data_IF_471654885341
#
_entry.id   IF_471654885341
#
_cell.length_a   1.000
_cell.length_b   1.000
_cell.length_c   1.000
_cell.angle_alpha   90.00
_cell.angle_beta   90.00
_cell.angle_gamma   90.00
#
_symmetry.space_group_name_H-M   'P 1'
#
loop_
_entity.id
_entity.type
_entity.pdbx_description
1 polymer ?
#
# COMPACT_ATOMS: atom_id res chain seq x y z
N UNK A 1 -6.37 22.15 7.60
CA UNK A 1 -5.95 23.38 6.24
C UNK A 1 -7.21 23.60 5.79
N UNK A 2 -7.19 25.24 5.51
CA UNK A 2 -8.72 26.00 5.28
C UNK A 2 -8.10 26.81 4.05
N UNK A 3 -8.50 27.14 2.62
CA UNK A 3 -8.75 27.47 1.28
C UNK A 3 -9.78 27.91 1.00
N UNK A 4 -9.04 29.00 0.34
CA UNK A 4 -10.39 29.68 -0.82
C UNK A 4 -10.48 29.50 -2.50
N UNK A 5 -11.15 29.35 -2.64
CA UNK A 5 -11.53 29.73 -4.31
C UNK A 5 -11.29 31.08 -4.88
N UNK A 6 -10.26 31.74 -5.70
CA UNK A 6 -10.66 33.11 -6.27
C UNK A 6 -11.56 32.95 -7.56
N UNK A 7 -12.38 32.49 -8.01
CA UNK A 7 -13.29 31.85 -9.24
C UNK A 7 -13.88 30.71 -8.83
N UNK A 8 -15.13 30.46 -10.16
CA UNK A 8 -16.27 29.50 -10.35
C UNK A 8 -15.18 28.55 -10.38
N UNK A 9 -15.45 26.98 -9.78
CA UNK A 9 -14.57 25.76 -9.99
C UNK A 9 -15.29 24.80 -8.79
N UNK A 10 -15.03 23.70 -9.60
CA UNK A 10 -15.48 22.23 -9.23
C UNK A 10 -15.10 21.89 -7.98
N UNK A 11 -15.88 21.59 -6.87
CA UNK A 11 -14.87 21.08 -5.52
C UNK A 11 -13.76 20.24 -5.64
N UNK A 12 -14.22 19.26 -6.39
CA UNK A 12 -13.50 18.44 -7.01
C UNK A 12 -11.90 18.63 -7.80
N UNK A 13 -11.82 20.02 -8.33
CA UNK A 13 -11.00 20.51 -9.25
C UNK A 13 -10.30 21.75 -7.98
N UNK A 14 -10.58 22.48 -7.18
CA UNK A 14 -10.02 23.29 -6.18
C UNK A 14 -9.51 21.75 -5.09
N UNK A 15 -10.25 20.93 -4.27
CA UNK A 15 -9.37 20.08 -3.70
C UNK A 15 -8.37 19.20 -3.80
N UNK A 16 -7.98 18.98 -5.59
CA UNK A 16 -6.99 18.55 -6.32
C UNK A 16 -5.73 19.52 -6.02
N UNK A 17 -6.39 20.79 -6.78
CA UNK A 17 -4.80 21.86 -6.88
C UNK A 17 -4.39 22.35 -5.50
N UNK A 18 -5.27 22.36 -4.45
CA UNK A 18 -4.83 23.06 -2.95
C UNK A 18 -4.32 21.90 -2.05
N UNK A 19 -4.67 21.11 -2.83
CA UNK A 19 -3.75 19.67 -1.96
C UNK A 19 -2.85 18.76 -2.19
N UNK A 20 -2.65 19.14 -3.85
CA UNK A 20 -1.35 18.43 -4.70
C UNK A 20 -1.88 17.04 -5.09
N UNK A 21 -2.95 16.59 -4.91
CA UNK A 21 -3.35 15.37 -5.81
C UNK A 21 -3.15 15.03 -7.23
N UNK A 22 -2.30 14.44 -7.74
CA UNK A 22 -1.82 14.00 -9.03
C UNK A 22 -3.11 13.24 -9.45
N UNK A 23 -4.33 12.56 -9.25
CA UNK A 23 -5.28 12.00 -9.68
C UNK A 23 -6.83 12.45 -8.97
N UNK A 24 -7.48 12.59 -10.00
CA UNK A 24 -8.68 12.95 -10.26
C UNK A 24 -9.49 11.41 -8.66
N UNK A 25 -8.81 10.05 -8.92
CA UNK A 25 -9.86 9.31 -8.22
C UNK A 25 -9.67 9.55 -6.97
N UNK A 26 -8.29 10.12 -6.53
CA UNK A 26 -7.72 10.19 -5.12
C UNK A 26 -8.84 11.28 -4.44
N UNK A 27 -8.75 12.44 -5.67
CA UNK A 27 -9.28 13.47 -4.54
C UNK A 27 -10.84 13.84 -4.76
N UNK A 28 -11.58 12.26 -5.48
CA UNK A 28 -13.47 12.31 -5.67
C UNK A 28 -13.03 11.42 -4.31
N UNK A 29 -12.33 10.70 -4.03
CA UNK A 29 -12.58 9.49 -2.65
C UNK A 29 -12.57 10.74 -1.51
N UNK A 30 -11.81 11.60 -1.13
CA UNK A 30 -11.72 12.69 0.07
C UNK A 30 -13.56 12.98 -0.10
N UNK A 31 -13.53 13.69 -1.16
CA UNK A 31 -14.92 13.96 -1.23
C UNK A 31 -16.05 13.44 -0.64
N UNK A 32 -15.89 12.23 -1.26
CA UNK A 32 -17.09 11.58 -0.91
C UNK A 32 -17.13 10.60 0.40
N UNK A 33 -15.94 10.54 0.62
CA UNK A 33 -15.64 10.03 2.43
C UNK A 33 -16.33 11.07 3.28
N UNK A 34 -16.21 12.29 3.11
CA UNK A 34 -16.65 13.22 3.89
C UNK A 34 -16.14 14.03 4.22
N UNK A 35 -14.66 14.27 3.81
CA UNK A 35 -13.93 14.71 4.88
C UNK A 35 -13.31 16.41 4.15
N UNK A 36 -14.73 17.01 3.42
CA UNK A 36 -14.06 18.38 2.56
C UNK A 36 -15.37 18.60 3.21
N UNK A 37 -15.25 20.06 3.98
CA UNK A 37 -16.21 21.28 4.65
C UNK A 37 -16.67 22.39 3.34
N UNK A 38 -17.32 22.56 3.40
CA UNK A 38 -17.91 23.50 2.17
C UNK A 38 -18.54 25.15 3.29
N UNK A 39 -17.92 26.43 3.83
CA UNK A 39 -18.68 27.02 4.60
C UNK A 39 -19.55 26.25 6.12
N UNK A 40 -18.52 25.33 6.36
CA UNK A 40 -18.58 24.64 7.56
C UNK A 40 -19.75 23.11 7.67
N UNK A 41 -19.84 23.33 6.41
CA UNK A 41 -21.13 21.85 6.16
C UNK A 41 -19.64 20.84 5.51
N UNK A 42 -20.10 19.50 5.79
CA UNK A 42 -20.13 18.44 5.15
C UNK A 42 -20.26 17.82 3.77
N UNK A 43 -19.66 18.35 2.87
CA UNK A 43 -20.35 18.15 1.31
C UNK A 43 -19.05 16.47 0.68
N UNK A 44 -20.18 16.17 -0.08
CA UNK A 44 -19.64 14.77 -0.61
C UNK A 44 -19.93 14.80 -2.07
N UNK A 45 -20.30 15.55 -2.78
CA UNK A 45 -20.41 15.54 -3.97
C UNK A 45 -19.58 16.14 -4.80
N UNK A 46 -18.63 15.48 -6.15
CA UNK A 46 -17.46 15.90 -6.49
C UNK A 46 -17.65 17.46 -6.99
N UNK A 47 -18.92 17.32 -8.05
CA UNK A 47 -19.74 18.27 -9.14
C UNK A 47 -19.65 19.35 -8.03
N UNK A 48 -20.21 19.68 -6.93
CA UNK A 48 -20.45 20.74 -6.55
C UNK A 48 -19.80 22.37 -6.56
N UNK A 49 -20.02 23.31 -7.36
CA UNK A 49 -19.48 24.57 -7.79
C UNK A 49 -18.74 25.40 -6.56
N UNK A 50 -18.06 25.50 -6.49
CA UNK A 50 -17.75 26.74 -5.43
C UNK A 50 -17.10 27.87 -5.99
N UNK A 51 -18.22 28.83 -5.12
CA UNK A 51 -17.97 30.80 -5.64
C UNK A 51 -16.55 31.32 -5.08
N UNK A 52 -16.37 31.78 -5.53
CA UNK A 52 -15.10 32.84 -4.66
C UNK A 52 -15.27 33.57 -3.97
N UNK A 53 -14.54 33.33 -3.21
CA UNK A 53 -14.29 33.29 -1.34
C UNK A 53 -14.90 32.47 -0.34
N UNK A 54 -15.39 31.03 -1.06
CA UNK A 54 -16.13 30.29 -0.27
C UNK A 54 -14.73 29.84 0.37
N UNK A 55 -14.73 29.58 1.81
CA UNK A 55 -14.31 28.87 2.87
C UNK A 55 -14.09 27.17 2.67
N UNK A 56 -13.54 26.23 1.97
CA UNK A 56 -13.33 25.09 1.82
C UNK A 56 -12.17 24.63 3.14
N UNK A 57 -12.68 23.83 3.63
CA UNK A 57 -11.55 22.88 4.53
C UNK A 57 -11.35 21.57 4.97
N UNK A 58 -10.58 21.05 5.76
CA UNK A 58 -10.64 19.37 5.69
C UNK A 58 -11.82 19.72 6.98
N UNK A 59 -12.37 18.66 6.76
CA UNK A 59 -13.58 18.20 8.31
C UNK A 59 -12.65 17.89 8.62
N UNK A 60 -13.07 18.29 10.38
CA UNK A 60 -12.33 17.54 11.51
C UNK A 60 -12.85 16.59 11.65
N UNK A 61 -12.65 15.42 12.74
CA UNK A 61 -13.00 14.25 12.61
C UNK A 61 -14.41 13.88 13.17
N UNK A 62 -15.47 13.77 12.59
CA UNK A 62 -16.70 13.42 13.17
C UNK A 62 -17.09 12.73 13.87
N UNK A 63 -16.91 12.20 15.04
CA UNK A 63 -17.37 11.14 15.83
C UNK A 63 -18.57 10.67 15.59
N UNK A 64 -19.09 9.65 14.30
CA UNK A 64 -19.87 9.13 13.75
C UNK A 64 -20.50 8.41 15.28
N UNK A 65 -21.71 8.68 15.62
CA UNK A 65 -22.64 8.42 16.69
C UNK A 65 -23.16 7.14 16.94
N UNK A 66 -23.18 6.58 15.42
CA UNK A 66 -23.12 5.05 15.70
C UNK A 66 -22.34 4.19 16.49
N UNK A 67 -22.61 3.91 17.99
CA UNK A 67 -22.28 2.92 18.73
C UNK A 67 -22.96 1.36 18.15
N UNK A 68 -22.17 0.62 17.52
CA UNK A 68 -22.83 -1.22 17.35
C UNK A 68 -23.10 -1.48 18.43
N UNK A 69 -24.36 -1.90 19.07
CA UNK A 69 -24.35 -2.77 20.33
C UNK A 69 -22.90 -3.76 20.35
N UNK A 70 -22.29 -4.05 19.44
CA UNK A 70 -21.00 -5.04 19.96
C UNK A 70 -20.02 -4.25 18.94
N UNK A 71 -18.83 -4.44 19.63
CA UNK A 71 -17.46 -4.07 18.62
C UNK A 71 -17.36 -5.04 18.54
N UNK A 72 -16.46 -4.01 16.54
CA UNK A 72 -16.99 -4.60 15.41
C UNK A 72 -15.52 -5.50 16.03
N UNK A 73 -15.65 -6.68 15.32
CA UNK A 73 -14.17 -7.35 15.23
C UNK A 73 -13.76 -7.58 13.80
N UNK A 74 -12.60 -7.00 14.16
CA UNK A 74 -11.73 -7.74 12.33
C UNK A 74 -11.11 -8.97 12.69
N UNK A 75 -11.76 -9.11 10.86
CA UNK A 75 -10.87 -11.11 10.79
C UNK A 75 -9.78 -11.47 10.18
N UNK A 76 -8.84 -10.06 10.24
CA UNK A 76 -7.74 -9.88 9.88
C UNK A 76 -6.71 -9.66 11.58
N UNK A 77 -5.48 -10.20 11.39
CA UNK A 77 -4.63 -9.78 12.39
C UNK A 77 -4.11 -8.45 12.45
N UNK A 78 -4.34 -7.82 13.15
CA UNK A 78 -4.05 -6.24 13.47
C UNK A 78 -2.33 -6.67 13.93
N UNK A 79 -2.09 -5.49 13.11
CA UNK A 79 -0.01 -5.60 13.56
C UNK A 79 0.09 -4.18 14.59
N UNK A 80 -0.87 -3.21 14.17
CA UNK A 80 -0.86 -1.82 15.06
C UNK A 80 -1.89 -1.37 14.94
N UNK A 81 -2.41 -0.63 15.58
CA UNK A 81 -3.72 0.32 15.66
C UNK A 81 -3.32 1.67 16.70
N UNK A 82 -3.58 2.43 16.34
CA UNK A 82 -3.81 3.71 17.46
C UNK A 82 -4.62 4.55 16.44
N UNK A 83 -4.56 5.85 17.27
CA UNK A 83 -5.96 7.18 16.69
C UNK A 83 -5.55 7.23 14.98
N UNK A 84 -4.40 7.41 14.33
CA UNK A 84 -3.90 7.69 13.01
C UNK A 84 -3.86 6.74 11.98
N UNK A 85 -3.70 5.71 12.63
CA UNK A 85 -3.36 4.48 11.97
C UNK A 85 -3.79 3.30 12.13
N UNK A 86 -3.80 1.95 11.02
CA UNK A 86 -4.50 0.83 11.45
C UNK A 86 -3.57 -0.12 10.40
N UNK A 87 -2.17 -0.79 10.96
CA UNK A 87 -1.69 -1.84 9.59
C UNK A 87 -2.17 -3.24 10.21
N UNK A 88 -2.82 -3.81 9.26
CA UNK A 88 -2.95 -5.55 9.28
C UNK A 88 -1.87 -6.42 8.52
N UNK A 89 -2.34 -7.94 8.73
CA UNK A 89 -1.57 -8.20 8.17
C UNK A 89 -2.15 -9.04 7.08
N UNK A 90 -2.28 -8.52 5.75
CA UNK A 90 -2.93 -9.63 4.69
C UNK A 90 -2.03 -10.95 4.44
N UNK A 91 -3.67 -11.78 4.18
CA UNK A 91 -3.01 -13.02 3.96
C UNK A 91 -3.39 -13.10 2.15
N UNK A 92 -2.31 -14.11 2.06
CA UNK A 92 -2.64 -13.87 0.01
C UNK A 92 -4.40 -14.84 -0.09
N UNK A 93 -4.24 -14.71 -1.63
CA UNK A 93 -5.34 -14.34 -2.29
C UNK A 93 -6.84 -13.14 -2.06
N UNK A 94 -6.13 -12.77 -1.05
CA UNK A 94 -7.31 -11.66 -0.59
C UNK A 94 -6.56 -10.61 -1.75
N UNK A 95 -8.28 -9.43 -1.86
CA UNK A 95 -7.64 -8.22 -2.71
C UNK A 95 -7.66 -7.28 -2.10
N UNK A 96 -6.84 -6.14 -1.71
CA UNK A 96 -6.79 -4.98 -1.11
C UNK A 96 -7.71 -4.11 -1.07
N UNK A 97 -8.34 -3.97 -2.66
CA UNK A 97 -9.03 -2.93 -3.03
C UNK A 97 -9.64 -3.11 -4.80
N UNK A 98 -10.80 -3.44 -4.70
CA UNK A 98 -11.58 -3.46 -6.15
C UNK A 98 -12.42 -2.20 -6.56
N UNK A 99 -12.10 -2.50 -8.09
CA UNK A 99 -13.15 -0.66 -8.40
C UNK A 99 -14.12 -1.20 -8.46
N UNK A 100 -14.83 -2.85 -8.71
CA UNK A 100 -15.83 -3.47 -8.84
C UNK A 100 -16.30 -3.43 -6.99
N UNK A 101 -17.25 -2.97 -6.82
CA UNK A 101 -18.24 -2.55 -5.33
C UNK A 101 -18.78 -3.76 -4.41
N UNK A 102 -19.01 -4.89 -5.48
CA UNK A 102 -19.44 -5.94 -5.25
C UNK A 102 -18.48 -6.82 -4.44
N UNK A 103 -17.33 -7.05 -4.52
CA UNK A 103 -16.38 -7.92 -3.61
C UNK A 103 -16.05 -7.68 -2.74
N UNK A 104 -15.93 -8.44 -1.87
CA UNK A 104 -15.68 -8.24 -0.69
C UNK A 104 -13.85 -7.94 -1.04
N UNK A 105 -13.37 -7.11 0.16
CA UNK A 105 -11.53 -6.77 -0.17
C UNK A 105 -11.58 -6.57 1.21
N UNK A 106 -9.76 -6.86 1.60
CA UNK A 106 -9.02 -6.14 2.91
C UNK A 106 -10.01 -4.73 3.09
N UNK A 107 -9.86 -3.52 2.05
CA UNK A 107 -10.55 -1.95 1.87
C UNK A 107 -12.02 -2.05 2.78
N UNK A 108 -13.12 -3.05 2.30
CA UNK A 108 -14.25 -3.70 2.98
C UNK A 108 -14.21 -3.93 3.98
N UNK A 109 -13.72 -4.58 4.80
CA UNK A 109 -13.64 -5.24 5.98
C UNK A 109 -12.96 -4.67 7.13
N UNK A 110 -11.89 -4.14 6.49
CA UNK A 110 -11.64 -2.71 7.12
C UNK A 110 -12.04 -1.10 7.74
N UNK A 111 -12.90 -1.01 6.39
CA UNK A 111 -13.87 0.22 6.52
C UNK A 111 -15.16 0.21 7.58
N UNK A 112 -15.25 -1.55 7.62
CA UNK A 112 -16.85 -2.05 8.24
C UNK A 112 -15.97 -1.90 9.77
N UNK A 113 -14.65 -2.44 9.75
CA UNK A 113 -14.75 -2.15 11.63
C UNK A 113 -14.18 -0.89 12.10
N UNK A 114 -13.23 -0.13 11.02
CA UNK A 114 -13.09 1.61 11.23
C UNK A 114 -14.53 2.17 11.67
N UNK A 115 -15.65 1.94 10.71
CA UNK A 115 -16.95 2.43 11.17
C UNK A 115 -17.77 2.21 12.20
N UNK A 116 -17.98 0.83 12.67
CA UNK A 116 -18.19 0.27 13.78
C UNK A 116 -17.17 0.79 14.67
N UNK A 117 -16.35 1.36 15.31
CA UNK A 117 -15.18 2.29 16.21
C UNK A 117 -15.62 3.50 15.86
N UNK A 118 -16.61 3.63 15.28
CA UNK A 118 -16.77 5.56 14.95
C UNK A 118 -15.81 6.43 14.16
N UNK A 119 -14.73 5.32 13.24
CA UNK A 119 -14.18 5.97 12.23
C UNK A 119 -14.54 6.21 10.90
N UNK A 120 -14.65 7.18 10.58
CA UNK A 120 -15.53 7.55 9.42
C UNK A 120 -14.68 7.56 7.95
N UNK A 121 -13.56 7.52 8.53
CA UNK A 121 -12.58 7.76 7.20
C UNK A 121 -11.67 6.37 7.51
N UNK A 122 -11.27 5.91 6.21
CA UNK A 122 -11.02 5.00 5.81
C UNK A 122 -9.85 5.00 4.87
N UNK A 123 -8.46 4.85 4.34
CA UNK A 123 -7.75 5.50 3.80
C UNK A 123 -6.44 4.52 3.18
N UNK A 124 -6.41 3.66 2.37
CA UNK A 124 -5.28 2.50 1.81
C UNK A 124 -4.13 3.33 1.65
N UNK A 125 -2.81 3.45 2.54
CA UNK A 125 -1.38 3.81 2.29
C UNK A 125 -0.71 3.11 1.04
N UNK A 126 -0.63 1.96 1.33
CA UNK A 126 -0.15 1.16 0.35
C UNK A 126 -0.58 0.18 -0.13
N UNK A 127 -0.57 -0.87 -1.22
CA UNK A 127 -1.09 -1.97 -1.77
C UNK A 127 -0.14 -3.35 -2.03
N UNK A 128 -0.81 -4.33 -1.50
CA UNK A 128 -0.29 -5.42 -1.70
C UNK A 128 -0.68 -6.34 -2.70
N UNK A 129 -0.67 -6.92 -3.29
CA UNK A 129 -0.97 -7.72 -4.76
C UNK A 129 -2.00 -8.76 -4.04
N UNK A 130 -3.05 -9.39 -4.85
CA UNK A 130 -3.87 -10.32 -4.52
C UNK A 130 -2.90 -11.61 -3.92
N UNK A 131 -1.99 -11.76 -4.70
CA UNK A 131 -0.96 -13.01 -4.90
C UNK A 131 0.33 -12.76 -3.72
N UNK A 132 0.19 -11.56 -2.88
CA UNK A 132 1.13 -11.56 -2.16
C UNK A 132 0.78 -11.76 -0.80
N UNK A 133 1.24 -12.12 0.50
CA UNK A 133 0.69 -11.35 1.59
C UNK A 133 1.68 -9.99 2.60
N UNK A 134 1.32 -9.54 3.59
CA UNK A 134 1.82 -9.06 4.49
C UNK A 134 1.23 -7.31 4.67
N UNK A 135 1.86 -6.76 5.26
CA UNK A 135 1.59 -5.67 6.04
C UNK A 135 0.43 -4.60 4.77
N UNK A 136 -0.62 -3.99 4.81
CA UNK A 136 -0.94 -2.98 4.74
C UNK A 136 -1.68 -2.34 5.72
N UNK A 137 -1.05 -0.98 5.42
CA UNK A 137 -1.27 0.20 6.32
C UNK A 137 -2.61 1.07 5.56
N UNK A 138 -3.52 1.65 6.35
CA UNK A 138 -4.57 2.34 6.62
C UNK A 138 -4.37 3.72 7.17
N UNK A 139 -4.76 4.61 6.93
CA UNK A 139 -4.78 5.82 7.59
C UNK A 139 -6.29 5.96 7.62
N UNK A 140 -6.64 6.42 9.28
CA UNK A 140 -7.71 7.33 9.43
C UNK A 140 -7.97 8.41 9.41
N UNK A 141 -7.02 9.48 8.95
CA UNK A 141 -7.61 11.15 8.84
C UNK A 141 -6.70 11.25 7.30
N UNK A 142 -6.98 11.94 6.64
CA UNK A 142 -6.79 12.30 5.35
C UNK A 142 -5.19 13.19 5.05
N UNK A 143 -4.29 13.92 6.51
CA UNK A 143 -3.52 14.48 6.99
C UNK A 143 -2.17 13.39 6.44
N UNK A 144 -2.71 12.78 7.63
CA UNK A 144 -1.85 11.38 7.69
C UNK A 144 -1.66 10.51 6.51
N UNK A 145 -2.82 10.20 6.00
CA UNK A 145 -2.91 9.61 4.33
C UNK A 145 -1.57 10.38 3.75
N UNK A 146 -1.87 11.80 3.73
CA UNK A 146 -1.15 11.86 3.10
C UNK A 146 0.46 12.52 3.28
N UNK A 147 1.01 12.57 4.02
CA UNK A 147 2.03 12.55 5.12
C UNK A 147 2.92 10.85 4.60
N UNK A 148 1.64 9.75 4.85
CA UNK A 148 2.77 8.37 5.03
C UNK A 148 2.78 8.14 2.86
N UNK A 149 1.60 9.10 2.64
CA UNK A 149 1.83 8.08 1.02
C UNK A 149 2.70 9.42 0.61
N UNK A 150 3.28 10.18 0.64
CA UNK A 150 3.91 11.14 -0.03
C UNK A 150 5.57 11.00 0.56
N UNK A 151 6.13 10.21 1.50
CA UNK A 151 6.72 9.97 2.06
C UNK A 151 7.07 8.60 1.98
N UNK A 152 6.48 7.24 1.56
CA UNK A 152 6.06 6.16 1.33
C UNK A 152 7.54 5.51 0.60
N UNK A 153 8.03 6.18 -0.75
CA UNK A 153 9.48 6.06 -1.04
C UNK A 153 10.66 5.77 -0.40
N UNK A 154 10.57 6.60 0.72
CA UNK A 154 11.54 7.09 2.10
C UNK A 154 11.65 6.24 2.83
N UNK A 155 10.12 5.39 2.87
CA UNK A 155 10.72 4.14 4.53
C UNK A 155 11.49 2.93 4.23
N UNK A 156 11.82 2.22 5.08
CA UNK A 156 12.16 1.44 4.71
C UNK A 156 11.29 -0.01 4.89
N UNK A 157 11.79 -0.87 3.81
CA UNK A 157 10.30 -1.26 3.15
C UNK A 157 11.63 -2.80 2.80
N UNK A 158 10.85 -3.58 3.84
CA UNK A 158 11.07 -5.19 3.94
C UNK A 158 10.55 -6.35 3.68
N UNK A 159 11.26 -7.05 2.80
CA UNK A 159 10.30 -8.56 2.05
C UNK A 159 11.35 -9.82 2.40
N UNK A 160 9.95 -10.74 2.87
CA UNK A 160 10.51 -12.02 2.11
C UNK A 160 10.16 -12.33 0.86
N UNK A 161 10.91 -13.35 0.24
CA UNK A 161 10.54 -13.94 -1.06
C UNK A 161 10.92 -15.70 -0.49
N UNK A 162 10.73 -16.35 -2.08
CA UNK A 162 11.12 -17.51 -2.16
C UNK A 162 11.41 -17.62 -3.14
N UNK A 163 12.99 -18.36 -3.72
CA UNK A 163 12.96 -18.44 -5.46
C UNK A 163 13.38 -19.71 -5.35
N UNK A 164 13.63 -20.51 -6.67
CA UNK A 164 13.69 -21.42 -7.33
C UNK A 164 15.28 -21.63 -7.19
N UNK A 165 16.09 -22.80 -6.96
CA UNK A 165 17.60 -22.72 -6.95
C UNK A 165 17.83 -21.99 -5.99
N UNK A 166 19.49 -21.43 -5.78
CA UNK A 166 20.08 -20.48 -4.60
C UNK A 166 20.40 -19.14 -5.45
N UNK A 167 21.36 -18.36 -4.13
CA UNK A 167 21.51 -17.76 -4.63
C UNK A 167 23.16 -17.99 -4.93
N UNK A 168 24.40 -17.26 -5.46
CA UNK A 168 25.67 -17.53 -5.59
C UNK A 168 26.52 -16.76 -3.80
N UNK A 169 25.76 -15.94 -3.43
CA UNK A 169 26.45 -15.41 -2.02
C UNK A 169 25.17 -15.46 -1.35
N UNK A 170 25.62 -15.22 0.25
CA UNK A 170 24.65 -15.31 1.24
C UNK A 170 23.83 -14.12 1.29
N UNK A 171 24.80 -13.01 0.94
CA UNK A 171 24.04 -11.28 1.01
C UNK A 171 25.21 -10.58 -0.18
N UNK A 172 24.23 -9.57 -0.44
CA UNK A 172 24.82 -8.74 -1.46
C UNK A 172 24.00 -7.55 -1.80
N UNK A 173 24.50 -6.62 -2.42
CA UNK A 173 23.46 -5.96 -3.32
C UNK A 173 23.05 -6.00 -4.85
N UNK A 174 21.54 -5.78 -5.07
CA UNK A 174 21.53 -6.19 -6.40
C UNK A 174 21.22 -4.32 -7.09
N UNK A 175 21.57 -4.11 -8.17
CA UNK A 175 21.06 -2.76 -8.75
C UNK A 175 21.00 -2.68 -10.36
N UNK A 176 19.90 -2.73 -11.14
CA UNK A 176 19.92 -2.26 -12.56
C UNK A 176 19.22 -1.62 -12.89
N UNK A 177 19.00 -0.48 -14.26
CA UNK A 177 18.30 0.02 -14.84
C UNK A 177 17.27 -1.22 -15.51
N UNK A 178 15.77 -0.67 -14.88
CA UNK A 178 14.61 -1.17 -15.89
C UNK A 178 13.84 0.22 -16.24
N UNK A 179 13.12 0.07 -17.26
CA UNK A 179 11.90 0.78 -17.87
C UNK A 179 10.85 0.27 -17.60
N UNK A 180 9.70 0.97 -17.40
CA UNK A 180 8.25 0.16 -17.81
C UNK A 180 7.80 0.55 -19.12
N UNK A 181 7.34 -0.82 -19.10
CA UNK A 181 6.45 -0.88 -20.94
C UNK A 181 5.26 -0.42 -20.85
N UNK A 182 4.47 -0.36 -21.75
CA UNK A 182 2.95 0.15 -22.00
C UNK A 182 1.97 -0.39 -21.30
N UNK A 183 2.49 -1.99 -20.90
CA UNK A 183 1.71 -3.19 -19.41
C UNK A 183 1.66 -2.59 -18.28
N UNK A 184 2.93 -1.87 -17.90
CA UNK A 184 3.63 -1.81 -16.69
C UNK A 184 4.30 -2.92 -16.08
N UNK A 185 5.16 -3.47 -16.92
CA UNK A 185 5.86 -4.01 -16.48
C UNK A 185 7.27 -3.53 -16.25
N UNK A 186 7.91 -3.81 -15.03
CA UNK A 186 9.53 -3.32 -15.26
C UNK A 186 10.20 -4.55 -16.44
N UNK A 187 10.98 -4.03 -17.33
CA UNK A 187 11.58 -5.01 -18.20
C UNK A 187 13.60 -4.21 -17.82
N UNK A 188 14.29 -4.91 -17.63
CA UNK A 188 15.94 -4.29 -18.38
C UNK A 188 15.93 -3.42 -18.96
N UNK A 189 16.91 -2.98 -19.07
CA UNK A 189 17.19 -1.87 -19.40
C UNK A 189 16.44 -0.02 -19.68
N UNK A 190 17.26 0.82 -20.42
CA UNK A 190 16.85 1.82 -20.97
C UNK A 190 15.61 1.91 -21.31
N UNK A 191 14.53 2.82 -21.56
CA UNK A 191 13.40 2.42 -22.28
C UNK A 191 12.59 4.41 -22.25
N UNK A 192 11.42 4.58 -22.58
CA UNK A 192 10.53 5.84 -22.04
C UNK A 192 10.18 6.18 -20.70
N UNK A 193 10.55 5.48 -19.83
CA UNK A 193 10.56 5.75 -18.65
C UNK A 193 11.41 4.87 -17.31
N UNK A 194 12.96 4.97 -17.87
CA UNK A 194 14.08 4.76 -17.23
C UNK A 194 14.17 4.93 -15.78
N UNK A 195 14.35 3.71 -14.98
CA UNK A 195 14.90 3.39 -13.50
C UNK A 195 15.88 3.26 -13.35
N UNK A 196 16.50 3.58 -11.94
CA UNK A 196 17.59 2.54 -11.43
C UNK A 196 16.68 1.96 -10.65
N UNK A 197 16.67 0.45 -10.34
CA UNK A 197 16.18 -0.43 -8.96
C UNK A 197 17.93 -1.01 -8.35
N UNK A 198 17.27 -0.75 -7.04
CA UNK A 198 18.20 -1.09 -6.06
C UNK A 198 17.92 -1.76 -5.07
N UNK A 199 18.25 -2.70 -4.31
CA UNK A 199 17.87 -4.09 -3.52
C UNK A 199 18.85 -4.71 -2.71
N UNK A 200 19.04 -4.25 -1.40
CA UNK A 200 19.37 -5.32 -0.84
C UNK A 200 19.42 -6.80 -0.60
N UNK A 201 19.54 -8.06 -0.69
CA UNK A 201 19.40 -9.16 0.12
C UNK A 201 20.07 -9.87 0.93
N UNK A 202 19.59 -10.76 1.77
CA UNK A 202 20.38 -11.92 2.57
C UNK A 202 19.48 -13.28 2.35
N UNK A 203 20.22 -14.32 2.13
CA UNK A 203 19.89 -15.35 2.20
C UNK A 203 19.33 -15.70 3.57
N UNK A 204 18.41 -16.45 4.01
CA UNK A 204 17.96 -16.81 5.30
C UNK A 204 17.54 -18.14 5.39
N UNK A 205 17.54 -19.16 4.56
CA UNK A 205 17.18 -20.71 4.36
C UNK A 205 17.51 -21.30 2.88
N UNK A 206 17.79 -21.96 2.87
CA UNK A 206 18.11 -23.00 1.43
C UNK A 206 18.32 -24.44 1.77
N UNK A 207 17.72 -25.31 0.71
CA UNK A 207 17.82 -26.63 0.45
C UNK A 207 18.53 -27.08 -0.75
N UNK A 208 18.77 -26.08 -1.40
CA UNK A 208 19.02 -25.97 -3.11
C UNK A 208 18.20 -26.07 -4.00
N UNK A 209 17.05 -26.54 -3.86
CA UNK A 209 15.75 -26.32 -4.63
C UNK A 209 15.04 -25.18 -4.40
N UNK A 210 14.71 -24.64 -3.16
CA UNK A 210 14.31 -23.37 -2.86
C UNK A 210 15.36 -22.62 -2.01
N UNK A 211 15.16 -21.02 -2.39
CA UNK A 211 15.67 -20.40 -1.26
C UNK A 211 14.79 -19.20 -0.43
N UNK A 212 14.81 -19.07 0.88
CA UNK A 212 14.19 -18.09 1.18
C UNK A 212 15.06 -17.09 1.26
N UNK A 213 14.83 -15.72 1.04
CA UNK A 213 15.67 -14.62 0.87
C UNK A 213 15.27 -13.75 1.86
N UNK A 214 15.76 -12.79 2.65
CA UNK A 214 15.30 -11.11 3.00
C UNK A 214 15.46 -10.38 2.16
N UNK A 215 14.78 -9.27 1.29
CA UNK A 215 14.73 -7.99 0.68
C UNK A 215 14.94 -6.89 1.62
N UNK A 216 15.73 -5.68 1.19
CA UNK A 216 15.71 -4.57 1.63
C UNK A 216 15.46 -3.79 0.53
N UNK A 217 14.52 -3.18 0.75
CA UNK A 217 14.25 -1.82 -0.38
C UNK A 217 14.89 -1.22 -0.68
N UNK A 218 16.06 -0.43 -1.46
CA UNK A 218 16.98 0.89 -1.68
C UNK A 218 16.03 1.90 -2.67
N UNK A 219 15.58 1.48 -4.18
CA UNK A 219 14.88 2.05 -4.63
C UNK A 219 13.25 1.93 -4.04
N UNK A 220 12.24 2.45 -4.78
CA UNK A 220 10.78 2.26 -4.24
C UNK A 220 10.31 2.24 -5.62
N UNK A 221 10.21 1.54 -6.49
CA UNK A 221 9.66 0.93 -7.70
C UNK A 221 8.07 -0.29 -7.27
N UNK A 222 7.28 -0.21 -8.61
CA UNK A 222 6.43 -0.99 -8.58
C UNK A 222 7.04 -2.51 -9.05
N UNK A 223 6.22 -3.24 -8.52
CA UNK A 223 6.92 -4.75 -8.68
C UNK A 223 8.53 -5.36 -9.45
N UNK A 224 9.89 -3.76 -8.56
CA UNK A 224 11.00 -3.80 -8.92
C UNK A 224 11.75 -5.31 -8.10
N UNK A 225 11.34 -5.67 -7.06
CA UNK A 225 11.71 -7.19 -6.73
C UNK A 225 11.45 -8.21 -7.54
N UNK A 226 10.51 -8.41 -8.35
CA UNK A 226 9.95 -9.83 -9.56
C UNK A 226 10.72 -9.43 -10.21
N UNK A 227 10.59 -7.93 -10.57
CA UNK A 227 11.72 -7.60 -11.89
C UNK A 227 12.75 -8.38 -12.24
N UNK A 228 13.62 -7.74 -10.86
CA UNK A 228 15.37 -8.00 -9.92
C UNK A 228 15.66 -9.32 -10.25
N UNK A 229 14.56 -10.52 -9.72
CA UNK A 229 14.68 -11.65 -9.45
C UNK A 229 14.33 -12.52 -10.82
N UNK A 230 13.41 -11.85 -12.08
CA UNK A 230 13.12 -12.07 -13.07
C UNK A 230 14.29 -11.89 -14.04
N UNK A 231 15.26 -10.76 -14.25
CA UNK A 231 16.49 -10.66 -14.79
C UNK A 231 17.33 -11.70 -14.21
N UNK A 232 17.62 -12.18 -13.03
CA UNK A 232 18.62 -13.40 -12.44
C UNK A 232 18.57 -14.69 -13.04
N UNK A 233 17.04 -14.86 -13.87
CA UNK A 233 16.51 -16.20 -14.28
C UNK A 233 16.15 -16.97 -13.20
N UNK A 234 15.43 -16.47 -11.72
CA UNK A 234 15.14 -16.83 -10.77
C UNK A 234 14.25 -16.13 -9.96
N UNK A 235 13.15 -16.03 -10.81
CA UNK A 235 11.69 -15.56 -10.56
C UNK A 235 10.90 -16.11 -9.43
N UNK A 236 10.44 -15.27 -8.38
CA UNK A 236 9.47 -15.77 -7.45
C UNK A 236 9.01 -16.70 -7.82
N UNK A 237 8.42 -17.70 -6.60
CA UNK A 237 7.83 -19.14 -6.76
C UNK A 237 6.31 -18.59 -7.20
N UNK A 238 5.35 -19.08 -8.10
CA UNK A 238 4.33 -18.58 -8.47
C UNK A 238 4.44 -17.29 -8.57
N UNK A 239 5.53 -16.41 -8.98
CA UNK A 239 5.04 -15.41 -9.81
C UNK A 239 4.78 -15.49 -11.74
N UNK A 240 3.79 -15.50 -11.85
CA UNK A 240 2.67 -15.59 -13.69
C UNK A 240 3.33 -14.45 -14.41
N UNK A 241 3.38 -13.43 -13.82
CA UNK A 241 3.52 -11.95 -14.35
C UNK A 241 4.93 -12.11 -14.96
N UNK A 242 6.19 -12.50 -14.17
CA UNK A 242 7.56 -12.72 -14.27
C UNK A 242 7.98 -14.03 -14.88
N UNK A 243 6.88 -14.83 -15.05
CA UNK A 243 7.20 -16.31 -16.14
C UNK A 243 7.76 -17.37 -14.82
N UNK A 244 7.41 -16.91 -13.46
CA UNK A 244 8.03 -18.69 -12.82
C UNK A 244 7.34 -19.55 -13.35
N UNK A 245 8.47 -20.50 -13.29
CA UNK A 245 8.06 -22.35 -14.04
C UNK A 245 7.56 -23.18 -13.22
N UNK A 246 7.46 -22.49 -11.44
CA UNK A 246 6.92 -23.18 -10.83
C UNK A 246 5.84 -22.69 -9.76
N UNK A 247 5.40 -23.11 -9.77
CA UNK A 247 3.75 -22.78 -8.99
C UNK A 247 3.70 -22.84 -7.86
N UNK A 248 3.20 -22.17 -7.13
CA UNK A 248 2.46 -21.85 -5.78
C UNK A 248 1.12 -22.16 -5.67
N UNK A 249 0.66 -22.60 -5.01
CA UNK A 249 -0.80 -23.32 -4.56
C UNK A 249 -0.95 -21.87 -3.66
N UNK A 250 -0.60 -21.37 -2.99
CA UNK A 250 -0.73 -20.18 -1.88
C UNK A 250 -1.27 -18.89 -2.81
N UNK A 251 -0.34 -18.71 -4.00
CA UNK A 251 -0.51 -17.33 -5.14
C UNK A 251 1.12 -17.21 -5.34
N UNK A 252 1.57 -16.41 -4.82
CA UNK A 252 3.06 -15.84 -4.99
C UNK A 252 3.47 -15.93 -3.61
N UNK A 253 5.29 -16.52 -2.98
CA UNK A 253 5.39 -16.37 -2.07
C UNK A 253 6.60 -15.56 -1.97
N UNK A 254 5.73 -14.38 -1.77
CA UNK A 254 6.50 -12.82 -1.53
C UNK A 254 5.90 -12.28 -0.60
N UNK A 255 5.99 -11.60 0.43
CA UNK A 255 5.46 -11.85 2.02
C UNK A 255 6.37 -10.18 2.48
N UNK A 256 5.60 -9.02 2.56
CA UNK A 256 6.13 -7.45 3.13
C UNK A 256 5.72 -7.44 4.33
N UNK A 257 6.65 -8.10 4.90
CA UNK A 257 7.08 -8.06 6.56
C UNK A 257 7.70 -6.88 7.93
N UNK A 258 7.84 -6.26 7.13
CA UNK A 258 8.78 -5.00 7.69
C UNK A 258 8.26 -3.37 6.91
N UNK A 259 8.20 -3.07 8.11
CA UNK A 259 7.83 -1.27 7.34
C UNK A 259 8.53 -0.72 8.67
N UNK A 260 9.42 0.39 8.29
CA UNK A 260 9.85 1.45 9.19
C UNK A 260 10.21 2.65 8.94
N UNK A 261 9.36 3.56 9.63
CA UNK A 261 9.16 5.30 8.91
C UNK A 261 8.94 6.07 10.74
N UNK A 262 9.30 7.58 10.03
CA UNK A 262 9.37 8.11 11.10
C UNK A 262 7.38 8.44 11.76
N UNK A 263 7.19 8.63 13.40
CA UNK A 263 5.71 8.46 13.39
C UNK A 263 5.81 9.08 14.75
N UNK A 264 5.02 10.30 14.58
CA UNK A 264 5.32 11.43 15.73
C UNK A 264 6.71 11.66 16.21
N UNK A 265 6.80 11.36 17.44
CA UNK A 265 8.48 12.02 18.24
C UNK A 265 9.77 10.40 17.95
N UNK A 266 9.20 9.46 17.13
CA UNK A 266 9.33 7.99 17.21
C UNK A 266 9.71 7.69 16.14
N UNK A 267 10.70 6.28 15.66
CA UNK A 267 10.51 5.74 14.83
C UNK A 267 9.81 4.56 15.31
N UNK A 268 8.21 4.18 14.31
CA UNK A 268 7.97 3.07 14.59
C UNK A 268 8.26 2.14 13.00
N UNK A 269 8.34 0.82 13.89
CA UNK A 269 8.40 -0.47 13.04
C UNK A 269 7.26 -1.52 13.23
N UNK A 270 6.55 -1.70 12.03
CA UNK A 270 5.71 -2.62 12.07
C UNK A 270 6.02 -3.64 11.49
N UNK A 271 5.70 -4.62 11.88
CA UNK A 271 6.49 -6.35 11.77
C UNK A 271 5.49 -7.65 11.92
N UNK A 272 5.75 -8.63 10.73
CA UNK A 272 4.84 -9.76 10.89
C UNK A 272 5.63 -10.64 10.69
N UNK A 273 5.68 -12.57 11.13
CA UNK A 273 6.64 -13.14 11.30
C UNK A 273 6.59 -13.96 10.00
N UNK A 274 7.62 -14.13 9.53
CA UNK A 274 7.86 -14.73 8.34
C UNK A 274 7.03 -16.35 7.95
N UNK A 275 6.19 -16.03 7.15
CA UNK A 275 5.29 -17.72 6.74
C UNK A 275 6.06 -18.56 6.55
N UNK A 276 5.38 -19.36 7.68
CA UNK A 276 5.53 -21.00 8.02
C UNK A 276 5.57 -21.92 7.20
N UNK A 277 4.92 -21.72 5.63
CA UNK A 277 4.96 -22.29 4.40
C UNK A 277 6.22 -22.21 3.74
N UNK A 278 6.77 -20.55 3.84
CA UNK A 278 8.05 -20.28 3.56
C UNK A 278 9.29 -21.03 3.59
N UNK A 279 9.35 -21.61 5.12
CA UNK A 279 10.41 -22.00 6.17
C UNK A 279 10.34 -23.68 5.70
N UNK A 280 9.53 -24.08 5.59
CA UNK A 280 9.01 -25.41 4.77
C UNK A 280 9.18 -26.05 3.72
N UNK A 281 8.84 -24.46 2.36
CA UNK A 281 9.81 -25.19 1.60
C UNK A 281 11.34 -25.07 0.88
N UNK A 282 11.86 -24.66 2.22
CA UNK A 282 13.45 -24.62 1.93
C UNK A 282 14.03 -25.61 3.30
N UNK A 283 13.34 -26.64 3.87
CA UNK A 283 13.80 -27.63 4.51
C UNK A 283 14.42 -28.83 4.08
#
# INVERSE_FOLDING_TARGET
VKFTSEKDISLLELVKAKMGFVSNTKARNVIKIGQIMVSGKVIKIPSTLIKPGTEVELARRVKSKRVLKEEPILKHKILFEDENILAVDKRTGLIVKSSNGNLRTLFTDVNYYLKGKGVDTCLMVNKVDKKESGIVVFAKELSIYKELSDNWKKYTKRHYIVIPGGMVDEKGNLADTFHENDIGLLLPGKGKKTMEVSLDYRVMKSNGQFTVIRIEEISSHKNQIRAMFSLLKNPILGDDKYRSEYKYEKGMAAHFFSIKFPYNDYELEIKTPIPKPFLKLAR
#
